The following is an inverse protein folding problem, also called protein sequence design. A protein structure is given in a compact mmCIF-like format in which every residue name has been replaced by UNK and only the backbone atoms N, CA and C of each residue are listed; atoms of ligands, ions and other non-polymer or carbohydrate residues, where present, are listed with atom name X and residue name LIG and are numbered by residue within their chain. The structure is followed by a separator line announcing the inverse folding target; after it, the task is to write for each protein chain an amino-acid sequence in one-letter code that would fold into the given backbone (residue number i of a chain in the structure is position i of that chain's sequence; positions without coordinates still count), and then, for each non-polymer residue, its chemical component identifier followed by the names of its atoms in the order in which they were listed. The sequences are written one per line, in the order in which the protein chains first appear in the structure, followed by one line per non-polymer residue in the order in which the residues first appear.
data_IF_736240634970
#
_entry.id   IF_736240634970
#
_cell.length_a   1.000
_cell.length_b   1.000
_cell.length_c   1.000
_cell.angle_alpha   90.00
_cell.angle_beta   90.00
_cell.angle_gamma   90.00
#
_symmetry.space_group_name_H-M   'P 1'
#
loop_
_entity.id
_entity.type
_entity.pdbx_description
1 polymer ?
#
# COMPACT_ATOMS: atom_id res chain seq x y z
N UNK A 1 -57.14 -15.62 40.53
CA UNK A 1 -58.11 -14.89 38.65
C UNK A 1 -58.02 -13.50 39.43
N UNK A 2 -58.15 -12.63 38.38
CA UNK A 2 -58.41 -10.96 38.22
C UNK A 2 -56.74 -10.35 38.56
N UNK A 3 -55.75 -9.69 37.22
CA UNK A 3 -56.39 -9.15 35.78
C UNK A 3 -56.14 -7.70 36.36
N UNK A 4 -55.15 -7.43 35.85
CA UNK A 4 -54.45 -6.20 34.90
C UNK A 4 -54.64 -4.49 35.59
N UNK A 5 -53.88 -3.76 34.72
CA UNK A 5 -54.39 -2.17 34.29
C UNK A 5 -53.97 -1.60 35.38
N UNK A 6 -52.67 -0.59 35.15
CA UNK A 6 -52.28 0.26 33.77
C UNK A 6 -52.42 1.28 34.27
N UNK A 7 -50.99 2.22 34.28
CA UNK A 7 -51.40 3.52 33.21
C UNK A 7 -52.20 4.92 34.14
N UNK A 8 -51.97 5.76 34.88
CA UNK A 8 -52.36 6.86 34.08
C UNK A 8 -51.83 7.74 35.46
N UNK A 9 -51.25 8.61 35.35
CA UNK A 9 -51.01 10.20 36.18
C UNK A 9 -49.77 10.61 36.24
N UNK A 10 -49.43 11.34 35.09
CA UNK A 10 -48.05 12.67 34.13
C UNK A 10 -49.50 14.04 34.62
N UNK A 11 -48.89 13.96 36.16
CA UNK A 11 -49.17 15.45 36.14
C UNK A 11 -48.35 16.26 37.21
N UNK A 12 -47.70 16.97 36.67
CA UNK A 12 -46.88 18.42 36.85
C UNK A 12 -46.60 18.53 38.49
N UNK A 13 -45.40 18.33 39.19
CA UNK A 13 -44.93 19.30 40.06
C UNK A 13 -43.58 19.79 39.99
N UNK A 14 -43.04 20.41 39.33
CA UNK A 14 -41.93 21.53 39.01
C UNK A 14 -41.96 21.61 40.34
N UNK A 15 -40.51 21.64 40.99
CA UNK A 15 -39.63 22.43 41.79
C UNK A 15 -38.73 22.53 41.78
N UNK A 16 -37.56 23.19 41.50
CA UNK A 16 -36.07 23.73 42.37
C UNK A 16 -34.95 22.19 42.18
N UNK A 17 -34.35 21.63 41.30
CA UNK A 17 -33.04 22.86 41.13
C UNK A 17 -32.00 22.61 42.59
N UNK A 18 -31.45 21.30 42.36
CA UNK A 18 -29.81 21.28 42.84
C UNK A 18 -28.83 20.50 42.08
N UNK A 19 -27.47 21.43 41.34
CA UNK A 19 -26.43 21.10 41.30
C UNK A 19 -26.05 20.23 40.89
N UNK A 20 -25.38 20.46 39.59
CA UNK A 20 -24.08 20.08 39.21
C UNK A 20 -23.48 18.69 39.38
N UNK A 21 -23.13 18.11 37.93
CA UNK A 21 -22.16 17.43 36.92
C UNK A 21 -22.05 17.93 36.01
N UNK A 22 -20.84 18.39 35.93
CA UNK A 22 -19.96 19.09 34.77
C UNK A 22 -19.28 17.55 34.08
N UNK A 23 -19.49 17.10 33.03
CA UNK A 23 -18.29 16.20 32.19
C UNK A 23 -19.13 15.28 31.31
N UNK A 24 -18.85 16.23 30.31
CA UNK A 24 -18.37 16.30 29.01
C UNK A 24 -17.77 15.02 28.62
N UNK A 25 -18.14 13.51 28.45
CA UNK A 25 -17.59 12.59 27.58
C UNK A 25 -17.14 12.90 26.39
N UNK A 26 -16.40 13.34 26.69
CA UNK A 26 -15.22 13.79 25.29
C UNK A 26 -14.70 11.96 24.82
N UNK A 27 -15.86 11.74 23.85
CA UNK A 27 -15.56 10.02 22.93
C UNK A 27 -14.25 10.97 22.61
N UNK A 28 -13.31 10.27 22.96
CA UNK A 28 -11.82 9.91 21.92
C UNK A 28 -12.04 8.97 21.26
N UNK A 29 -12.59 8.98 19.95
CA UNK A 29 -12.28 8.53 18.93
C UNK A 29 -10.71 8.44 18.86
N UNK A 30 -10.29 7.40 19.24
CA UNK A 30 -9.04 7.19 18.50
C UNK A 30 -9.69 6.52 17.22
N UNK A 31 -9.11 7.21 16.48
CA UNK A 31 -8.86 7.43 15.38
C UNK A 31 -7.51 6.58 15.02
N UNK A 32 -8.05 5.03 14.96
CA UNK A 32 -7.21 3.96 14.27
C UNK A 32 -7.37 4.54 12.60
N UNK A 33 -6.45 6.10 12.46
CA UNK A 33 -5.84 6.05 10.97
C UNK A 33 -5.24 4.90 10.65
N UNK A 34 -6.24 3.78 10.36
CA UNK A 34 -5.17 3.11 9.30
C UNK A 34 -4.84 3.86 8.60
N UNK A 35 -3.19 4.23 8.78
CA UNK A 35 -2.42 5.10 7.11
C UNK A 35 -3.02 3.74 6.39
N UNK A 36 -3.78 3.81 5.67
CA UNK A 36 -3.74 3.16 4.28
C UNK A 36 -2.09 3.57 3.93
N UNK A 37 -0.90 2.89 3.55
CA UNK A 37 0.36 3.00 3.74
C UNK A 37 0.09 3.14 1.91
N UNK A 38 0.00 3.90 1.41
CA UNK A 38 0.14 4.15 -0.01
C UNK A 38 1.91 4.21 -0.14
N UNK A 39 2.67 3.35 0.67
CA UNK A 39 4.17 3.38 0.27
C UNK A 39 4.81 2.58 -0.17
N UNK A 40 4.97 2.49 -1.20
CA UNK A 40 6.10 1.37 -1.39
C UNK A 40 6.85 0.29 -0.26
N UNK A 41 6.99 -0.88 -0.41
CA UNK A 41 7.96 -1.76 0.44
C UNK A 41 9.32 -1.92 -0.59
N UNK A 42 10.56 -1.53 -0.21
CA UNK A 42 11.39 -2.15 -0.80
C UNK A 42 11.25 -3.74 -0.86
N UNK A 43 12.05 -3.97 -2.18
CA UNK A 43 12.49 -5.35 -2.73
C UNK A 43 13.81 -5.95 -3.56
N UNK A 44 13.86 -7.34 -3.26
CA UNK A 44 15.05 -7.61 -3.84
C UNK A 44 14.79 -8.21 -5.51
N UNK A 45 15.52 -7.81 -5.86
CA UNK A 45 15.28 -8.37 -7.70
C UNK A 45 14.69 -9.54 -8.06
N UNK A 46 15.56 -10.32 -6.78
CA UNK A 46 15.51 -12.10 -7.18
C UNK A 46 13.46 -12.48 -6.70
N UNK A 47 12.62 -11.35 -6.92
CA UNK A 47 11.27 -11.96 -6.34
C UNK A 47 10.73 -11.49 -7.14
N UNK A 48 11.07 -10.33 -8.50
CA UNK A 48 10.35 -9.68 -9.11
C UNK A 48 10.58 -10.26 -10.76
N UNK A 49 9.33 -10.32 -11.58
CA UNK A 49 9.28 -10.32 -13.23
C UNK A 49 9.34 -8.86 -13.73
N UNK A 50 10.70 -8.83 -14.09
CA UNK A 50 10.94 -7.45 -14.54
C UNK A 50 10.28 -7.53 -15.82
N UNK A 51 9.60 -8.49 -16.38
CA UNK A 51 8.97 -8.34 -17.76
C UNK A 51 7.07 -8.04 -17.33
N UNK A 52 6.77 -8.25 -16.46
CA UNK A 52 5.20 -8.25 -15.86
C UNK A 52 5.41 -6.98 -14.93
N UNK A 53 6.19 -6.80 -14.50
CA UNK A 53 6.51 -5.46 -13.54
C UNK A 53 5.89 -5.96 -12.09
N UNK A 54 5.98 -7.19 -11.47
CA UNK A 54 5.36 -8.18 -10.52
C UNK A 54 6.14 -8.60 -9.59
N UNK A 55 6.07 -8.62 -8.17
CA UNK A 55 6.76 -9.39 -7.22
C UNK A 55 6.07 -10.83 -7.01
N UNK A 56 6.62 -11.60 -6.72
CA UNK A 56 6.49 -13.01 -5.89
C UNK A 56 6.96 -13.04 -4.66
N UNK A 57 6.08 -14.38 -4.15
CA UNK A 57 6.74 -14.89 -2.66
C UNK A 57 8.06 -15.77 -2.71
N UNK A 58 8.21 -16.25 -3.93
CA UNK A 58 9.36 -17.37 -4.46
C UNK A 58 10.26 -16.22 -5.59
N UNK A 59 11.66 -17.03 -5.35
CA UNK A 59 12.67 -16.43 -6.17
C UNK A 59 11.99 -16.60 -7.95
N UNK A 60 12.61 -16.08 -8.63
CA UNK A 60 12.06 -15.95 -9.66
C UNK A 60 13.52 -16.14 -10.69
N UNK A 61 13.24 -16.61 -12.13
CA UNK A 61 14.30 -17.46 -13.23
C UNK A 61 15.53 -16.50 -13.33
N UNK A 62 17.32 -16.59 -13.19
CA UNK A 62 17.75 -15.49 -13.30
C UNK A 62 18.25 -15.08 -14.65
N UNK A 63 18.65 -14.57 -15.32
CA UNK A 63 19.11 -14.28 -16.92
C UNK A 63 20.16 -12.95 -16.14
N UNK A 64 21.42 -14.33 -16.91
CA UNK A 64 22.90 -13.31 -16.48
C UNK A 64 22.85 -12.95 -18.48
N UNK A 65 22.88 -11.34 -18.38
CA UNK A 65 23.36 -10.98 -19.59
C UNK A 65 24.62 -9.23 -19.60
N UNK A 66 25.21 -9.26 -20.22
CA UNK A 66 26.50 -8.12 -20.16
C UNK A 66 26.71 -7.82 -18.90
N UNK A 67 26.97 -8.42 -17.86
CA UNK A 67 27.90 -8.57 -16.73
C UNK A 67 26.59 -8.22 -15.45
N UNK A 68 25.20 -8.49 -15.93
CA UNK A 68 24.27 -7.62 -14.80
C UNK A 68 23.04 -9.06 -14.93
N UNK A 69 22.26 -9.18 -13.93
CA UNK A 69 21.76 -10.51 -13.62
C UNK A 69 19.80 -9.68 -13.88
N UNK A 70 19.37 -10.16 -14.58
CA UNK A 70 17.80 -9.52 -14.51
C UNK A 70 16.78 -11.13 -14.17
N UNK A 71 15.23 -11.10 -13.85
CA UNK A 71 14.68 -11.91 -13.57
C UNK A 71 13.37 -11.69 -13.98
N UNK A 72 12.91 -13.56 -14.39
CA UNK A 72 11.53 -13.24 -15.39
C UNK A 72 11.09 -14.67 -14.32
N UNK A 73 9.69 -14.47 -14.51
CA UNK A 73 8.53 -15.77 -13.50
C UNK A 73 8.51 -17.07 -14.88
N UNK A 74 8.83 -17.23 -15.73
CA UNK A 74 8.60 -18.15 -16.93
C UNK A 74 9.52 -18.15 -17.85
N UNK A 75 10.13 -18.93 -18.90
CA UNK A 75 10.73 -18.81 -20.08
C UNK A 75 10.16 -18.10 -21.09
N UNK A 76 9.29 -17.29 -21.01
CA UNK A 76 9.21 -16.72 -21.90
C UNK A 76 9.48 -15.32 -21.67
N UNK A 77 9.44 -15.08 -20.25
CA UNK A 77 9.86 -13.66 -19.50
C UNK A 77 11.20 -13.82 -19.77
N UNK A 78 12.16 -14.91 -19.49
CA UNK A 78 13.56 -15.03 -19.38
C UNK A 78 14.07 -14.77 -21.41
N UNK A 79 13.10 -15.51 -22.25
CA UNK A 79 13.38 -14.96 -23.86
C UNK A 79 12.69 -13.60 -23.87
N UNK A 80 12.14 -12.99 -23.44
CA UNK A 80 12.42 -11.44 -23.87
C UNK A 80 13.23 -10.82 -23.22
N UNK A 81 13.55 -11.29 -21.91
CA UNK A 81 14.56 -10.60 -21.46
C UNK A 81 16.13 -10.53 -22.39
N UNK A 82 16.02 -11.70 -22.74
CA UNK A 82 17.65 -12.10 -23.34
C UNK A 82 17.30 -11.22 -24.66
N UNK A 83 16.58 -10.78 -25.35
CA UNK A 83 15.92 -10.90 -26.74
C UNK A 83 15.88 -9.48 -26.78
N UNK A 84 14.78 -8.75 -26.07
CA UNK A 84 14.81 -7.35 -26.18
C UNK A 84 15.05 -6.73 -25.46
N UNK A 85 16.08 -5.44 -25.85
CA UNK A 85 16.98 -4.60 -24.97
C UNK A 85 15.70 -3.54 -24.16
N UNK A 86 14.38 -3.21 -24.59
CA UNK A 86 13.88 -2.29 -24.06
C UNK A 86 12.76 -3.18 -23.05
N UNK A 87 12.96 -4.39 -23.43
CA UNK A 87 12.50 -5.09 -21.70
C UNK A 87 13.39 -4.99 -20.34
N UNK A 88 14.40 -4.41 -20.27
CA UNK A 88 15.61 -4.22 -19.47
C UNK A 88 15.46 -3.14 -19.43
N UNK A 89 14.72 -2.30 -19.51
CA UNK A 89 14.82 -0.33 -18.92
C UNK A 89 13.49 -0.36 -18.64
N UNK A 90 13.23 0.55 -17.66
CA UNK A 90 12.39 1.29 -16.67
C UNK A 90 12.11 2.93 -17.11
N UNK A 91 11.31 3.25 -16.68
CA UNK A 91 11.20 4.90 -16.51
C UNK A 91 11.35 4.64 -14.67
N UNK A 92 11.91 5.96 -14.49
CA UNK A 92 11.70 6.61 -12.99
C UNK A 92 10.71 7.27 -12.67
N UNK A 93 9.84 7.01 -12.20
CA UNK A 93 8.60 8.10 -11.92
C UNK A 93 8.70 9.01 -11.05
N UNK A 94 9.67 9.39 -10.34
CA UNK A 94 9.70 10.56 -9.94
C UNK A 94 11.10 11.30 -10.59
N UNK A 95 12.29 10.80 -11.21
CA UNK A 95 12.97 11.60 -12.15
C UNK A 95 12.77 11.76 -13.58
N UNK A 96 11.92 10.87 -13.99
CA UNK A 96 11.67 10.64 -15.13
C UNK A 96 13.09 9.84 -16.54
N UNK A 97 14.01 10.07 -15.71
CA UNK A 97 14.59 9.10 -16.11
C UNK A 97 14.98 7.83 -16.85
N UNK A 98 15.41 6.92 -17.39
CA UNK A 98 15.53 5.78 -18.28
C UNK A 98 16.20 5.17 -17.22
N UNK A 99 16.50 4.46 -16.66
CA UNK A 99 16.76 3.05 -15.42
C UNK A 99 17.27 1.62 -16.27
N UNK A 100 18.25 1.40 -15.89
CA UNK A 100 18.22 -0.37 -16.30
C UNK A 100 18.14 -1.26 -14.90
N UNK A 101 17.18 -2.30 -14.94
CA UNK A 101 16.11 -3.17 -13.98
C UNK A 101 16.82 -3.71 -13.46
N UNK A 102 18.24 -4.33 -13.90
CA UNK A 102 18.89 -4.67 -12.71
C UNK A 102 19.50 -3.83 -12.02
N UNK A 103 19.99 -2.66 -12.29
CA UNK A 103 20.58 -2.01 -11.48
C UNK A 103 19.53 -0.96 -9.95
N UNK A 104 18.10 -0.84 -10.34
CA UNK A 104 17.24 -0.22 -10.19
C UNK A 104 17.15 -0.52 -8.62
N UNK A 105 17.11 0.09 -8.15
CA UNK A 105 16.09 0.17 -6.56
C UNK A 105 14.65 -0.40 -6.75
N UNK A 106 14.08 -1.02 -6.45
CA UNK A 106 13.12 -1.86 -6.36
C UNK A 106 12.21 -1.50 -5.25
N UNK A 107 10.39 -0.94 -5.87
CA UNK A 107 9.25 -0.99 -4.60
C UNK A 107 8.15 -1.40 -5.08
N UNK A 108 7.61 -2.44 -4.52
CA UNK A 108 6.54 -3.08 -4.46
C UNK A 108 5.15 -2.45 -3.48
N UNK A 109 4.17 -2.00 -4.43
CA UNK A 109 2.97 -1.84 -4.07
C UNK A 109 2.21 -2.60 -3.58
N UNK A 110 1.51 -2.52 -2.72
CA UNK A 110 0.54 -3.33 -1.68
C UNK A 110 -0.68 -4.37 -2.74
N UNK A 111 -0.57 -4.32 -4.03
CA UNK A 111 -1.20 -4.86 -4.90
C UNK A 111 0.06 -5.66 -5.75
N UNK A 112 1.39 -5.87 -5.32
CA UNK A 112 2.50 -6.83 -6.00
C UNK A 112 2.69 -6.06 -7.27
N UNK A 113 2.47 -4.70 -7.63
CA UNK A 113 3.09 -3.76 -8.86
C UNK A 113 4.40 -3.56 -8.46
N UNK A 114 5.12 -3.59 -9.47
CA UNK A 114 6.47 -2.52 -8.77
C UNK A 114 7.21 -1.62 -9.72
N UNK A 115 8.03 -0.88 -9.09
CA UNK A 115 8.41 0.53 -9.93
C UNK A 115 9.81 0.45 -9.38
N UNK A 116 10.73 1.19 -10.41
CA UNK A 116 11.89 1.35 -10.36
C UNK A 116 12.52 2.63 -10.35
N UNK A 117 13.10 2.88 -9.47
CA UNK A 117 13.63 3.95 -9.17
C UNK A 117 16.05 3.78 -9.47
N UNK A 118 15.99 5.17 -9.77
CA UNK A 118 17.60 5.69 -9.89
C UNK A 118 18.30 5.46 -8.53
N UNK A 119 17.71 5.48 -7.93
CA UNK A 119 18.21 5.81 -6.06
C UNK A 119 16.89 5.37 -4.87
N UNK A 120 17.81 5.54 -3.84
CA UNK A 120 16.51 4.93 -2.43
C UNK A 120 15.96 6.19 -2.32
N UNK A 121 15.91 7.66 -2.32
CA UNK A 121 15.78 8.94 -2.19
C UNK A 121 14.42 8.97 -3.24
N UNK A 122 14.44 8.31 -4.35
CA UNK A 122 13.46 8.93 -5.74
C UNK A 122 12.28 7.62 -4.97
N UNK A 123 12.41 6.09 -4.66
CA UNK A 123 11.66 5.66 -3.96
C UNK A 123 10.97 6.05 -2.70
N UNK A 124 11.62 6.63 -2.16
CA UNK A 124 11.13 7.30 -0.26
C UNK A 124 9.98 8.48 -0.77
N UNK A 125 10.53 9.16 -2.39
CA UNK A 125 9.65 10.43 -2.69
C UNK A 125 8.51 10.31 -2.85
N UNK A 126 8.29 9.06 -3.58
CA UNK A 126 7.20 8.43 -4.49
C UNK A 126 5.98 8.10 -4.07
N UNK A 127 4.44 8.85 -4.25
CA UNK A 127 3.50 8.43 -3.70
C UNK A 127 2.47 8.02 -5.12
N UNK A 128 1.85 6.67 -4.55
CA UNK A 128 1.51 5.96 -5.08
C UNK A 128 0.18 6.23 -5.81
N UNK A 129 -0.73 7.39 -4.86
CA UNK A 129 -1.32 7.86 -5.48
C UNK A 129 -1.53 8.95 -6.51
N UNK A 130 -0.88 9.38 -7.02
CA UNK A 130 -0.23 9.70 -8.27
C UNK A 130 -0.33 8.97 -9.55
N UNK A 131 -0.83 8.14 -9.57
CA UNK A 131 -0.49 6.73 -10.63
C UNK A 131 -1.53 6.43 -11.02
N UNK A 132 -2.95 6.70 -10.22
CA UNK A 132 -4.11 6.43 -10.40
C UNK A 132 -5.14 7.65 -10.90
#
# INVERSE_FOLDING_TARGET
MIQQSSFSKVLFLNFIALIAILSFGSFTQAENTSEQTSALTKVDSKYVCMITNQEFAKEQIPVELEGKTYYGCCEMCEAKIKNDPQSREATDPVSGNKVDKAEAVIGAAPDGNVFYFETEENLTQFNLSSVN
#
